data_IF_433726949861
#
_entry.id   IF_433726949861
#
_cell.length_a   1.000
_cell.length_b   1.000
_cell.length_c   1.000
_cell.angle_alpha   90.00
_cell.angle_beta   90.00
_cell.angle_gamma   90.00
#
_symmetry.space_group_name_H-M   'P 1'
#
loop_
_entity.id
_entity.type
_entity.pdbx_description
1 polymer ?
#
# COMPACT_ATOMS: atom_id res chain seq x y z
N UNK A 1 -3.43 17.77 -8.12
CA UNK A 1 -4.54 18.75 -7.95
C UNK A 1 -4.11 18.90 -5.76
N UNK A 2 -3.33 20.23 -5.55
CA UNK A 2 -2.60 20.39 -4.80
C UNK A 2 -4.16 20.56 -3.62
N UNK A 3 -5.05 20.42 -3.18
CA UNK A 3 -6.01 20.52 -2.54
C UNK A 3 -5.51 20.96 -1.16
N UNK A 4 -5.93 22.02 -0.58
CA UNK A 4 -5.36 22.33 0.97
C UNK A 4 -6.69 21.92 2.09
N UNK A 5 -5.93 21.75 3.37
CA UNK A 5 -6.63 21.13 4.14
C UNK A 5 -6.43 22.34 5.45
N UNK A 6 -7.08 22.47 6.19
CA UNK A 6 -7.21 22.75 7.67
C UNK A 6 -6.75 21.74 8.78
N UNK A 7 -7.24 20.48 9.26
CA UNK A 7 -7.34 19.55 9.72
C UNK A 7 -6.94 18.17 9.21
N UNK A 8 -6.83 17.58 10.40
CA UNK A 8 -6.78 15.72 10.22
C UNK A 8 -7.52 15.28 9.46
N UNK A 9 -8.87 15.56 9.71
CA UNK A 9 -10.29 14.31 8.66
C UNK A 9 -10.34 15.20 7.52
N UNK A 10 -10.63 16.05 7.65
CA UNK A 10 -10.06 16.81 6.03
C UNK A 10 -9.13 15.89 5.40
N UNK A 11 -7.57 16.17 6.01
CA UNK A 11 -6.58 15.53 5.26
C UNK A 11 -6.93 13.77 4.75
N UNK A 12 -7.71 12.82 5.78
CA UNK A 12 -8.20 12.23 6.06
C UNK A 12 -8.87 11.66 4.88
N UNK A 13 -9.89 12.95 4.85
CA UNK A 13 -11.28 12.70 3.60
C UNK A 13 -10.22 12.86 2.14
N UNK A 14 -9.58 13.48 2.19
CA UNK A 14 -8.50 13.83 0.25
C UNK A 14 -7.80 12.69 0.18
N UNK A 15 -7.17 11.97 1.29
CA UNK A 15 -6.00 10.76 1.30
C UNK A 15 -7.31 9.57 0.19
N UNK A 16 -8.96 9.48 1.02
CA UNK A 16 -9.88 8.58 0.99
C UNK A 16 -10.40 8.85 -0.68
N UNK A 17 -10.08 9.73 -1.46
CA UNK A 17 -10.73 10.50 -2.55
C UNK A 17 -9.76 9.69 -3.40
N UNK A 18 -8.65 9.42 -3.02
CA UNK A 18 -7.26 8.31 -3.92
C UNK A 18 -7.21 6.94 -3.66
N UNK A 19 -8.43 6.58 -2.92
CA UNK A 19 -7.66 4.80 -1.87
C UNK A 19 -6.86 4.08 -2.58
N UNK A 20 -6.89 3.63 -3.87
CA UNK A 20 -5.90 3.41 -5.02
C UNK A 20 -4.57 4.09 -4.85
N UNK A 21 -4.40 4.89 -4.24
CA UNK A 21 -3.38 5.61 -4.55
C UNK A 21 -2.75 5.33 -3.02
N UNK A 22 -3.54 5.53 -1.97
CA UNK A 22 -3.35 5.19 -0.79
C UNK A 22 -3.24 3.61 0.23
N UNK A 23 -3.63 2.97 -0.76
CA UNK A 23 -3.20 1.18 -0.79
C UNK A 23 -2.11 1.36 -1.44
N UNK A 24 -1.68 1.38 -1.96
CA UNK A 24 -0.18 1.40 -3.17
C UNK A 24 0.96 2.12 -2.24
N UNK A 25 0.60 3.44 -1.30
CA UNK A 25 1.35 3.59 -0.70
C UNK A 25 1.55 2.92 0.99
N UNK A 26 0.75 2.46 0.85
CA UNK A 26 0.31 1.54 2.26
C UNK A 26 1.55 -0.23 1.91
N UNK A 27 1.01 -0.26 1.01
CA UNK A 27 1.96 -1.39 0.60
C UNK A 27 2.89 -1.58 0.30
N UNK A 28 3.55 -0.09 -0.66
CA UNK A 28 5.28 0.10 -0.79
C UNK A 28 5.98 0.11 0.62
N UNK A 29 4.93 0.88 2.02
CA UNK A 29 6.05 0.89 3.01
C UNK A 29 6.28 -0.02 3.80
N UNK A 30 5.39 -0.71 3.82
CA UNK A 30 5.13 -2.47 4.46
C UNK A 30 5.80 -3.37 3.49
N UNK A 31 6.37 -3.04 2.37
CA UNK A 31 7.25 -4.10 1.80
C UNK A 31 8.31 -3.75 2.13
N UNK A 32 8.98 -2.29 1.94
CA UNK A 32 10.00 -1.75 2.22
C UNK A 32 10.57 -1.88 3.96
N UNK A 33 9.23 -2.00 4.72
CA UNK A 33 9.77 -2.12 6.15
C UNK A 33 10.33 -4.07 6.36
N UNK A 34 8.76 -4.87 5.42
CA UNK A 34 8.85 -6.27 5.50
C UNK A 34 10.10 -6.81 4.98
N UNK A 35 11.01 -6.00 3.77
CA UNK A 35 12.31 -6.60 2.76
C UNK A 35 13.32 -6.23 3.44
N UNK A 36 13.49 -5.34 4.32
CA UNK A 36 14.59 -4.68 5.30
C UNK A 36 15.40 -3.62 3.78
N UNK A 37 15.03 -3.66 2.64
CA UNK A 37 15.07 -2.50 1.72
C UNK A 37 13.85 -1.60 0.76
N UNK A 38 14.18 -0.28 0.46
CA UNK A 38 13.80 0.24 -0.44
C UNK A 38 12.91 -0.37 -1.52
N UNK A 39 11.91 -0.65 -1.81
CA UNK A 39 11.38 -1.30 -3.18
C UNK A 39 11.95 -0.70 -4.55
N UNK A 40 12.34 -1.27 -5.44
CA UNK A 40 12.50 -1.42 -6.60
C UNK A 40 11.52 -1.44 -7.92
N UNK A 41 12.23 -0.50 -9.06
CA UNK A 41 11.03 -1.22 -10.11
C UNK A 41 10.36 -2.23 -10.78
N UNK A 42 11.72 -3.29 -10.14
CA UNK A 42 11.35 -4.38 -10.57
C UNK A 42 10.31 -4.96 -10.07
N UNK A 43 9.85 -4.56 -8.27
CA UNK A 43 9.13 -5.11 -7.30
C UNK A 43 7.34 -4.55 -7.55
N UNK A 44 7.27 -4.06 -9.03
CA UNK A 44 6.19 -2.68 -9.74
C UNK A 44 4.99 -3.66 -9.77
N UNK A 45 5.21 -5.35 -10.10
CA UNK A 45 4.05 -6.04 -10.72
C UNK A 45 3.66 -6.65 -9.03
N UNK A 46 4.41 -6.77 -8.53
CA UNK A 46 3.86 -7.68 -7.14
C UNK A 46 3.26 -6.88 -6.84
N UNK A 47 3.83 -5.04 -6.46
CA UNK A 47 3.31 -4.13 -5.69
C UNK A 47 2.21 -3.96 -5.96
N UNK A 48 1.49 -4.04 -7.62
CA UNK A 48 0.36 -3.54 -7.89
C UNK A 48 -1.03 -4.49 -8.09
N UNK A 49 -0.01 -6.29 -7.54
CA UNK A 49 -1.49 -6.78 -6.93
C UNK A 49 -1.74 -7.41 -5.81
N UNK A 50 -0.62 -6.85 -4.97
CA UNK A 50 -0.83 -6.74 -3.74
C UNK A 50 -1.83 -5.32 -3.41
N UNK A 51 -1.64 -4.19 -4.18
CA UNK A 51 -2.65 -3.18 -3.85
C UNK A 51 -3.99 -3.85 -4.47
N UNK A 52 -3.83 -4.36 -5.58
CA UNK A 52 -5.13 -4.69 -5.92
C UNK A 52 -6.10 -5.29 -4.74
N UNK A 53 -5.35 -6.62 -4.71
CA UNK A 53 -5.54 -7.53 -3.58
C UNK A 53 -6.25 -6.77 -2.22
N UNK A 54 -5.29 -5.91 -1.51
CA UNK A 54 -5.63 -4.88 -0.47
C UNK A 54 -7.17 -3.93 -1.00
N UNK A 55 -7.30 -3.72 -2.23
CA UNK A 55 -8.55 -2.87 -2.20
C UNK A 55 -9.96 -3.69 -1.92
N UNK A 56 -9.60 -4.70 -2.86
CA UNK A 56 -11.10 -5.47 -2.19
C UNK A 56 -11.01 -6.63 -0.86
N UNK A 57 -10.10 -6.07 -0.06
CA UNK A 57 -10.48 -6.58 1.32
C UNK A 57 -10.63 -5.18 2.05
N UNK A 58 -11.08 -4.43 1.50
CA UNK A 58 -11.41 -3.09 2.64
C UNK A 58 -10.10 -2.19 3.55
N UNK A 59 -9.36 -2.27 2.31
CA UNK A 59 -7.58 -1.69 3.07
C UNK A 59 -7.50 -1.84 4.12
N UNK A 60 -8.18 -3.36 4.58
CA UNK A 60 -7.62 -4.02 6.06
C UNK A 60 -6.18 -4.34 6.16
N UNK A 61 -5.32 -3.28 7.12
CA UNK A 61 -4.17 -3.81 7.50
C UNK A 61 -4.00 -5.12 7.93
N UNK A 62 -4.63 -6.07 8.68
CA UNK A 62 -4.43 -7.22 9.02
C UNK A 62 -4.52 -7.96 7.60
N UNK A 63 -5.04 -7.91 6.71
CA UNK A 63 -4.83 -8.34 5.22
C UNK A 63 -3.93 -8.24 4.53
N UNK A 64 -3.16 -6.79 4.49
CA UNK A 64 -2.53 -6.60 4.06
C UNK A 64 -1.20 -7.31 4.38
N UNK A 65 -0.81 -7.00 5.83
CA UNK A 65 0.42 -8.38 6.55
C UNK A 65 -0.21 -9.47 5.91
N UNK A 66 -1.34 -9.98 5.87
CA UNK A 66 -0.86 -11.38 5.24
C UNK A 66 -0.73 -11.82 4.02
N UNK A 67 -1.33 -10.76 2.81
CA UNK A 67 -0.76 -11.18 1.23
C UNK A 67 0.34 -10.88 1.04
N UNK A 68 1.29 -9.99 1.83
CA UNK A 68 2.37 -9.38 1.79
C UNK A 68 3.70 -10.36 2.14
N UNK A 69 3.40 -11.23 3.46
CA UNK A 69 3.49 -12.49 3.51
C UNK A 69 3.88 -13.31 2.83
N UNK A 70 3.08 -14.11 2.21
CA UNK A 70 2.67 -14.56 1.63
C UNK A 70 2.89 -14.63 -0.44
N UNK A 71 3.44 -12.96 -0.56
CA UNK A 71 3.63 -13.13 -1.76
C UNK A 71 5.08 -13.24 -2.10
N UNK A 72 5.12 -13.46 -3.82
CA UNK A 72 6.64 -14.31 -3.76
C UNK A 72 7.89 -13.36 -3.79
N UNK A 73 7.24 -12.03 -3.78
CA UNK A 73 7.90 -10.45 -3.90
C UNK A 73 8.75 -10.55 -1.87
N UNK A 74 7.85 -11.39 -1.02
CA UNK A 74 8.64 -11.35 0.35
C UNK A 74 9.18 -12.72 0.58
N UNK A 75 8.95 -14.04 -0.05
CA UNK A 75 9.37 -15.46 -0.10
C UNK A 75 10.28 -15.61 -0.91
N UNK A 76 10.88 -14.73 -1.87
CA UNK A 76 11.82 -14.85 -2.19
C UNK A 76 13.02 -14.35 -2.12
N UNK A 77 13.07 -13.92 -1.09
CA UNK A 77 14.23 -12.82 -0.60
C UNK A 77 14.60 -13.60 0.60
#
# INVERSE_FOLDING_TARGET
DGKTYEDFEQFKSLLLQNKEKLARSLVEGSASYGLGRTTEFSDGDDLDALTKQLMTEDMRARSLIHNLVQSELFQTK
#
